data_IF_013976069632
#
_entry.id   IF_013976069632
#
_cell.length_a   1.000
_cell.length_b   1.000
_cell.length_c   1.000
_cell.angle_alpha   90.00
_cell.angle_beta   90.00
_cell.angle_gamma   90.00
#
_symmetry.space_group_name_H-M   'P 1'
#
loop_
_entity.id
_entity.type
_entity.pdbx_description
1 polymer ?
#
# COMPACT_ATOMS: atom_id res chain seq x y z
N UNK A 1 36.61 3.04 0.62
CA UNK A 1 35.39 3.02 1.11
C UNK A 1 34.44 1.81 1.10
N UNK A 2 33.91 1.15 2.58
CA UNK A 2 33.24 0.36 2.32
C UNK A 2 31.71 0.23 3.40
N UNK A 3 31.17 0.12 2.88
CA UNK A 3 29.02 1.04 2.94
C UNK A 3 28.80 -0.25 4.06
N UNK A 4 28.49 -0.16 5.23
CA UNK A 4 27.83 -1.37 6.03
C UNK A 4 26.50 -0.59 6.34
N UNK A 5 25.31 -1.44 6.53
CA UNK A 5 24.08 -0.93 6.56
C UNK A 5 23.74 -1.49 8.38
N UNK A 6 23.35 -0.87 8.88
CA UNK A 6 23.08 -1.13 10.80
C UNK A 6 22.41 -0.84 10.78
N UNK A 7 21.64 -2.37 11.23
CA UNK A 7 20.59 -2.05 12.04
C UNK A 7 20.39 -2.15 13.51
N UNK A 8 19.62 -0.82 13.98
CA UNK A 8 19.02 -0.70 15.56
C UNK A 8 17.77 -0.27 15.63
N UNK A 9 17.49 -1.12 16.66
CA UNK A 9 15.63 -0.85 17.04
C UNK A 9 15.01 -0.93 15.85
N UNK A 10 14.88 -1.38 14.43
CA UNK A 10 14.60 -1.68 13.98
C UNK A 10 14.24 -0.50 12.44
N UNK A 11 15.61 0.30 12.92
CA UNK A 11 15.66 1.07 11.56
C UNK A 11 17.05 0.79 11.28
N UNK A 12 17.31 0.70 9.87
CA UNK A 12 18.27 0.59 9.23
C UNK A 12 19.37 2.06 9.14
N UNK A 13 20.39 2.23 9.35
CA UNK A 13 20.80 3.11 9.10
C UNK A 13 22.30 2.61 8.36
N UNK A 14 22.92 3.62 6.88
CA UNK A 14 23.85 3.43 5.88
C UNK A 14 24.80 4.49 6.50
N UNK A 15 25.71 3.34 7.02
CA UNK A 15 27.64 4.27 7.84
C UNK A 15 28.31 3.68 6.45
N UNK A 16 29.08 4.99 5.66
CA UNK A 16 29.84 5.21 4.96
C UNK A 16 31.35 5.10 6.38
N UNK A 17 31.86 4.04 6.38
CA UNK A 17 33.51 4.03 6.92
C UNK A 17 34.83 3.90 6.46
N UNK A 18 35.01 5.39 6.00
CA UNK A 18 36.58 5.98 5.80
C UNK A 18 37.61 5.47 6.99
N UNK A 19 38.51 5.19 6.39
CA UNK A 19 39.90 4.60 7.23
C UNK A 19 40.74 5.41 6.93
N UNK A 20 40.47 6.27 7.58
CA UNK A 20 41.58 7.86 8.06
C UNK A 20 42.26 7.80 8.71
N UNK A 21 43.48 6.69 8.33
CA UNK A 21 44.70 6.71 9.11
C UNK A 21 45.21 8.13 9.81
N UNK A 22 44.90 9.15 10.45
CA UNK A 22 45.92 10.25 10.84
C UNK A 22 45.41 11.46 10.64
N UNK A 23 44.92 12.22 11.67
CA UNK A 23 44.58 13.73 12.00
C UNK A 23 43.57 14.58 11.49
N UNK A 24 43.10 15.38 12.21
CA UNK A 24 41.99 16.17 12.39
C UNK A 24 40.89 15.47 11.82
N UNK A 25 39.99 16.14 13.18
CA UNK A 25 38.52 16.25 13.20
C UNK A 25 38.73 17.87 12.58
N UNK A 26 37.53 18.23 11.54
CA UNK A 26 36.86 19.29 10.77
C UNK A 26 35.17 19.20 11.00
N UNK A 27 34.87 20.10 12.29
CA UNK A 27 33.28 20.48 11.45
C UNK A 27 33.09 21.38 10.85
N UNK A 28 31.92 21.08 9.91
CA UNK A 28 31.24 22.52 9.00
C UNK A 28 29.66 22.00 8.81
N UNK A 29 29.28 23.24 9.58
CA UNK A 29 27.82 23.53 9.76
C UNK A 29 26.81 23.75 8.79
N UNK A 30 25.74 23.75 8.79
CA UNK A 30 24.98 23.06 7.56
C UNK A 30 24.74 24.58 6.59
N UNK A 31 23.86 23.54 5.21
CA UNK A 31 23.87 24.17 3.64
C UNK A 31 22.52 24.17 3.85
N UNK A 32 21.79 25.12 4.19
CA UNK A 32 19.96 24.59 4.12
C UNK A 32 19.82 24.42 1.75
N UNK A 33 19.49 24.20 1.75
CA UNK A 33 18.78 23.86 -0.05
C UNK A 33 17.45 24.74 -0.14
N UNK A 34 16.90 25.57 -0.84
CA UNK A 34 16.23 26.16 -1.75
C UNK A 34 15.18 24.99 -2.09
N UNK A 35 13.46 25.44 -2.07
CA UNK A 35 12.69 24.84 -2.48
C UNK A 35 12.38 23.61 -3.36
N UNK A 36 11.89 22.54 -3.55
CA UNK A 36 11.71 21.72 -4.33
C UNK A 36 10.91 21.80 -5.56
N UNK A 37 11.10 21.14 -6.53
CA UNK A 37 10.68 21.34 -8.25
C UNK A 37 9.73 20.48 -7.71
N UNK A 38 8.91 20.75 -8.61
CA UNK A 38 7.32 19.77 -8.64
C UNK A 38 7.49 18.12 -9.11
N UNK A 39 6.95 16.97 -8.40
CA UNK A 39 7.31 15.79 -8.36
C UNK A 39 6.68 14.92 -9.37
N UNK A 40 7.72 14.64 -10.48
CA UNK A 40 7.31 14.24 -11.35
C UNK A 40 6.86 11.84 -10.85
N UNK A 41 6.15 11.23 -11.16
CA UNK A 41 5.30 9.99 -10.68
C UNK A 41 7.03 8.82 -10.12
N UNK A 42 6.11 8.74 -9.12
CA UNK A 42 7.38 7.15 -8.76
C UNK A 42 7.16 6.24 -9.06
N UNK A 43 8.47 5.14 -9.31
CA UNK A 43 8.00 4.38 -9.59
C UNK A 43 7.46 3.10 -9.79
N UNK A 44 6.98 2.35 -10.34
CA UNK A 44 5.52 0.97 -10.13
C UNK A 44 6.68 -0.01 -9.25
N UNK A 45 6.47 -0.21 -8.19
CA UNK A 45 6.63 -1.34 -7.27
C UNK A 45 6.25 -2.83 -7.96
N UNK A 46 6.86 -4.29 -7.87
CA UNK A 46 6.70 -5.21 -8.54
C UNK A 46 5.28 -5.83 -7.53
N UNK A 47 4.64 -6.48 -8.38
CA UNK A 47 3.33 -7.24 -8.13
C UNK A 47 3.68 -8.01 -7.19
N UNK A 48 2.94 -8.61 -6.48
CA UNK A 48 3.10 -9.66 -5.37
C UNK A 48 2.83 -11.36 -5.85
N UNK A 49 3.70 -12.15 -5.71
CA UNK A 49 3.45 -13.47 -6.48
C UNK A 49 2.24 -14.18 -6.01
N UNK A 50 1.33 -14.52 -6.54
CA UNK A 50 0.04 -15.54 -6.29
C UNK A 50 0.05 -16.40 -5.29
N UNK A 51 -0.55 -16.40 -4.16
CA UNK A 51 -0.75 -17.08 -2.87
C UNK A 51 -2.05 -17.57 -3.24
N UNK A 52 -2.07 -19.02 -3.05
CA UNK A 52 -2.89 -20.26 -3.54
C UNK A 52 -3.98 -20.15 -2.78
N UNK A 53 -5.21 -20.59 -3.64
CA UNK A 53 -6.65 -20.18 -3.52
C UNK A 53 -7.74 -20.17 -2.43
N UNK A 54 -7.89 -19.00 -1.99
CA UNK A 54 -9.41 -19.41 -1.06
C UNK A 54 -10.16 -19.07 -1.24
N UNK A 55 -11.39 -19.50 -1.06
CA UNK A 55 -12.56 -19.90 -1.36
C UNK A 55 -13.01 -18.05 -1.99
N UNK A 56 -13.12 -18.05 -3.11
CA UNK A 56 -13.72 -17.30 -4.15
C UNK A 56 -15.01 -16.41 -3.82
N UNK A 57 -15.25 -15.33 -3.14
CA UNK A 57 -16.70 -14.82 -3.26
C UNK A 57 -16.61 -14.01 -4.53
N UNK A 58 -17.46 -14.06 -5.31
CA UNK A 58 -17.80 -12.96 -6.75
C UNK A 58 -17.79 -11.52 -6.16
N UNK A 59 -17.94 -10.75 -6.55
CA UNK A 59 -18.04 -9.33 -6.15
C UNK A 59 -18.95 -9.45 -7.17
N UNK A 60 -20.20 -8.46 -6.51
CA UNK A 60 -21.64 -8.06 -7.53
C UNK A 60 -21.07 -6.76 -7.54
N UNK A 61 -21.21 -5.91 -8.85
CA UNK A 61 -20.33 -4.89 -9.28
C UNK A 61 -20.72 -4.57 -10.89
N UNK A 62 -21.40 -3.66 -11.49
CA UNK A 62 -21.85 -3.19 -12.78
C UNK A 62 -20.32 -2.30 -12.64
N UNK A 63 -19.73 -2.36 -13.88
CA UNK A 63 -18.73 -1.08 -14.14
C UNK A 63 -18.63 -0.02 -13.46
N UNK A 64 -17.86 -0.09 -12.93
CA UNK A 64 -16.78 0.96 -12.25
C UNK A 64 -16.60 1.18 -10.89
N UNK A 65 -17.98 0.03 -9.81
CA UNK A 65 -17.78 0.25 -8.59
C UNK A 65 -17.89 -1.39 -8.12
N UNK A 66 -17.35 -1.35 -7.02
CA UNK A 66 -17.25 -2.66 -6.14
C UNK A 66 -18.01 -2.11 -5.37
N UNK A 67 -19.03 -3.01 -4.15
CA UNK A 67 -19.62 -3.11 -3.29
C UNK A 67 -19.44 -4.30 -2.32
N UNK A 68 -20.03 -4.09 -0.77
CA UNK A 68 -19.70 -5.02 0.14
C UNK A 68 -20.83 -6.19 -0.46
N UNK A 69 -20.64 -7.55 -0.50
CA UNK A 69 -21.24 -8.70 -1.26
C UNK A 69 -22.14 -9.37 -0.03
N UNK A 70 -21.45 -8.72 1.69
CA UNK A 70 -21.93 -8.61 2.97
C UNK A 70 -22.29 -8.17 4.16
N UNK A 71 -22.69 -8.22 5.04
CA UNK A 71 -22.28 -7.14 5.93
C UNK A 71 -21.16 -7.77 7.16
N UNK A 72 -20.74 -7.13 7.78
CA UNK A 72 -19.51 -7.07 8.09
C UNK A 72 -18.54 -5.99 8.27
N UNK A 73 -17.23 -6.21 8.84
CA UNK A 73 -16.43 -4.95 9.26
C UNK A 73 -15.06 -4.87 8.60
N UNK A 74 -14.42 -3.81 8.29
CA UNK A 74 -13.57 -3.89 7.35
C UNK A 74 -12.17 -4.23 8.15
N UNK A 75 -11.22 -5.45 7.54
CA UNK A 75 -10.60 -5.58 8.83
C UNK A 75 -9.19 -4.89 8.12
N UNK A 76 -8.74 -5.01 6.81
CA UNK A 76 -7.63 -4.47 6.11
C UNK A 76 -7.90 -3.63 4.65
N UNK A 77 -7.07 -2.91 4.23
CA UNK A 77 -7.89 -1.89 3.58
C UNK A 77 -6.52 -1.98 2.60
N UNK A 78 -6.49 -2.08 1.43
CA UNK A 78 -5.32 -2.92 0.80
C UNK A 78 -4.60 -1.64 -0.38
N UNK A 79 -5.72 -1.27 -0.84
CA UNK A 79 -5.35 0.40 -1.83
C UNK A 79 -5.86 0.91 -1.55
N UNK A 80 -5.13 2.23 -2.32
CA UNK A 80 -5.23 3.62 -2.26
C UNK A 80 -6.11 4.37 -3.38
N UNK A 81 -6.48 5.33 -3.47
CA UNK A 81 -7.22 6.23 -4.63
C UNK A 81 -5.62 6.53 -5.43
N UNK A 82 -5.58 6.06 -6.93
CA UNK A 82 -4.42 6.41 -7.96
C UNK A 82 -3.35 5.09 -8.23
N UNK A 83 -4.00 3.90 -7.45
CA UNK A 83 -3.75 2.03 -7.74
C UNK A 83 -4.26 2.45 -8.98
N UNK A 84 -3.13 1.33 -9.67
CA UNK A 84 -3.60 0.25 -10.75
C UNK A 84 -4.03 -1.22 -10.01
N UNK A 85 -5.38 -1.02 -10.13
CA UNK A 85 -5.72 -3.17 -10.44
C UNK A 85 -6.21 -3.58 -11.66
N UNK A 86 -6.47 -4.71 -11.03
CA UNK A 86 -6.56 -6.10 -12.39
C UNK A 86 -7.92 -6.62 -11.99
N UNK A 87 -8.16 -7.16 -12.59
CA UNK A 87 -9.27 -8.26 -12.19
C UNK A 87 -9.09 -9.27 -11.89
N UNK A 88 -9.83 -9.26 -10.57
CA UNK A 88 -8.84 -10.57 -9.69
C UNK A 88 -7.81 -10.36 -8.34
N UNK A 89 -7.77 -8.94 -8.30
CA UNK A 89 -7.00 -8.49 -7.21
C UNK A 89 -7.36 -7.92 -6.11
N UNK A 90 -6.89 -8.27 -4.58
CA UNK A 90 -7.87 -8.13 -3.78
C UNK A 90 -7.59 -6.90 -3.23
N UNK A 91 -8.80 -6.12 -2.87
CA UNK A 91 -8.97 -4.61 -2.88
C UNK A 91 -9.08 -4.33 -1.12
N UNK A 92 -9.89 -5.34 -0.55
CA UNK A 92 -10.08 -5.04 0.91
C UNK A 92 -10.63 -6.52 1.49
N UNK A 93 -9.80 -6.97 2.83
CA UNK A 93 -10.21 -7.81 3.61
C UNK A 93 -11.81 -7.14 4.32
N UNK A 94 -12.05 -7.78 4.72
CA UNK A 94 -13.87 -7.86 5.27
C UNK A 94 -13.64 -8.75 6.36
N UNK A 95 -14.09 -8.87 7.51
CA UNK A 95 -14.49 -9.70 8.31
C UNK A 95 -15.91 -9.87 8.56
N UNK A 96 -16.14 -11.22 8.65
CA UNK A 96 -17.52 -11.67 8.58
C UNK A 96 -17.60 -13.00 9.24
N UNK A 97 -18.41 -12.85 10.66
CA UNK A 97 -18.91 -14.36 11.64
C UNK A 97 -17.30 -14.64 11.88
N UNK A 98 -16.41 -14.18 12.00
CA UNK A 98 -15.06 -14.72 12.42
C UNK A 98 -14.06 -14.91 11.97
N UNK A 99 -14.46 -14.75 10.24
CA UNK A 99 -13.82 -14.95 9.01
C UNK A 99 -13.31 -14.07 8.47
N UNK A 100 -12.45 -14.19 7.37
CA UNK A 100 -11.76 -12.85 6.94
C UNK A 100 -12.59 -13.44 5.33
N UNK A 101 -12.83 -12.45 4.41
CA UNK A 101 -13.52 -12.69 3.13
C UNK A 101 -12.75 -11.64 2.30
N UNK A 102 -11.94 -11.76 1.12
CA UNK A 102 -10.92 -11.30 0.14
C UNK A 102 -12.13 -10.79 -0.64
N UNK A 103 -12.52 -9.03 -0.91
CA UNK A 103 -13.15 -8.12 -1.91
C UNK A 103 -12.18 -8.16 -3.07
N UNK A 104 -12.46 -8.98 -4.13
CA UNK A 104 -12.05 -8.58 -5.42
C UNK A 104 -12.31 -7.48 -6.07
N UNK A 105 -11.03 -7.06 -7.26
CA UNK A 105 -11.41 -6.03 -8.24
C UNK A 105 -12.57 -6.96 -9.28
N UNK A 106 -13.74 -6.30 -9.34
CA UNK A 106 -14.20 -6.56 -10.84
C UNK A 106 -13.55 -7.07 -12.25
N UNK A 107 -12.96 -5.85 -12.40
CA UNK A 107 -12.45 -5.15 -13.83
C UNK A 107 -10.64 -4.74 -13.38
N UNK A 108 -10.39 -4.65 -14.56
CA UNK A 108 -9.09 -3.84 -14.66
C UNK A 108 -9.20 -2.26 -14.29
N UNK A 109 -8.68 -1.64 -13.79
CA UNK A 109 -8.67 -0.55 -14.05
C UNK A 109 -7.78 0.61 -12.61
N UNK A 110 -8.46 2.06 -12.60
CA UNK A 110 -7.58 3.14 -11.81
C UNK A 110 -8.83 3.12 -10.43
N UNK A 111 -8.22 3.05 -9.25
CA UNK A 111 -9.08 3.05 -8.04
C UNK A 111 -9.24 4.91 -7.87
N UNK A 112 -10.15 5.18 -8.40
CA UNK A 112 -10.53 6.68 -8.16
C UNK A 112 -10.85 6.65 -6.51
N UNK A 113 -11.88 6.26 -5.62
CA UNK A 113 -11.96 6.71 -3.96
C UNK A 113 -12.45 5.20 -4.06
N UNK A 114 -11.50 5.45 -2.39
CA UNK A 114 -11.79 4.30 -0.81
C UNK A 114 -12.96 5.05 -0.01
N UNK A 115 -14.22 4.35 -0.16
CA UNK A 115 -15.20 4.98 0.52
C UNK A 115 -15.31 4.23 2.11
N UNK A 116 -14.38 3.88 2.23
CA UNK A 116 -14.06 3.28 3.77
C UNK A 116 -12.81 3.14 4.36
N UNK A 117 -12.62 2.66 5.51
CA UNK A 117 -11.47 2.93 6.40
C UNK A 117 -11.22 1.54 7.31
N UNK A 118 -10.34 1.06 7.69
CA UNK A 118 -10.26 -0.46 8.55
C UNK A 118 -10.84 -0.20 9.78
N UNK A 119 -11.41 -0.98 10.38
CA UNK A 119 -12.71 -0.90 11.31
C UNK A 119 -13.89 -0.34 11.14
N UNK A 120 -14.52 0.19 9.82
CA UNK A 120 -15.52 0.63 9.21
C UNK A 120 -16.48 -1.06 9.48
N UNK A 121 -17.70 -0.18 10.07
CA UNK A 121 -19.15 -1.42 9.73
C UNK A 121 -19.87 -1.14 8.40
N UNK A 122 -20.05 -2.49 7.36
CA UNK A 122 -20.72 -2.33 6.09
C UNK A 122 -21.57 -3.56 6.00
N UNK A 123 -22.20 -3.16 5.20
CA UNK A 123 -23.60 -3.45 4.93
C UNK A 123 -23.42 -3.91 4.07
N UNK A 124 -24.72 -5.34 3.35
CA UNK A 124 -24.50 -5.30 1.47
C UNK A 124 -24.91 -4.40 1.05
N UNK A 125 -24.10 -4.79 0.19
CA UNK A 125 -24.58 -3.22 -1.20
C UNK A 125 -23.81 -2.14 -0.72
N UNK A 126 -23.15 -2.02 0.25
CA UNK A 126 -22.18 -0.59 0.45
C UNK A 126 -21.18 -0.38 -0.39
N UNK A 127 -21.12 0.56 -0.64
CA UNK A 127 -19.93 1.37 -1.19
C UNK A 127 -18.79 1.29 -0.99
N UNK A 128 -17.77 0.16 -1.45
CA UNK A 128 -16.37 0.45 -1.04
C UNK A 128 -15.28 0.81 -1.84
N UNK A 129 -15.37 0.78 -3.18
CA UNK A 129 -14.26 1.02 -4.22
C UNK A 129 -15.12 1.32 -5.31
N UNK A 130 -14.90 2.58 -5.76
CA UNK A 130 -14.87 2.78 -7.21
C UNK A 130 -13.63 3.33 -8.12
N UNK A 131 -13.89 2.88 -9.54
CA UNK A 131 -12.71 2.71 -10.63
C UNK A 131 -12.78 4.05 -11.57
N UNK A 132 -12.01 4.29 -12.47
CA UNK A 132 -11.94 4.99 -13.14
C UNK A 132 -11.74 4.22 -14.75
#
# INVERSE_FOLDING_TARGET
>A
MKKYIINVNGKSYEVEVDEVKGGSVQSVAPVAPAPAPKAAPAPVAPAPAPAAPAPKVAPAGTGGSVTAPMPGNIWKVLVKPGDSVKRGDVLIILEAMKMENEIFAAADGVVASVEVKEGDAVGSGDLLVTFE
#
